data_IF_161183603572
#
_entry.id   IF_161183603572
#
_cell.length_a   1.000
_cell.length_b   1.000
_cell.length_c   1.000
_cell.angle_alpha   90.00
_cell.angle_beta   90.00
_cell.angle_gamma   90.00
#
_symmetry.space_group_name_H-M   'P 1'
#
loop_
_entity.id
_entity.type
_entity.pdbx_description
1 polymer ?
#
# COMPACT_ATOMS: atom_id res chain seq x y z
N UNK A 1 -26.42 28.14 58.33
CA UNK A 1 -25.96 26.92 57.22
C UNK A 1 -26.94 26.27 56.40
N UNK A 2 -26.97 26.62 55.25
CA UNK A 2 -28.17 26.33 54.15
C UNK A 2 -27.45 24.73 54.07
N UNK A 3 -28.33 23.88 54.38
CA UNK A 3 -28.28 22.23 53.93
C UNK A 3 -28.61 22.33 52.32
N UNK A 4 -27.53 21.86 51.68
CA UNK A 4 -27.52 21.83 50.12
C UNK A 4 -28.42 20.42 50.00
N UNK A 5 -29.77 20.96 48.77
CA UNK A 5 -30.49 19.32 48.66
C UNK A 5 -29.40 18.61 47.79
N UNK A 6 -29.27 16.95 48.27
CA UNK A 6 -28.34 16.26 46.91
C UNK A 6 -29.96 15.59 46.70
N UNK A 7 -30.29 16.06 45.69
CA UNK A 7 -31.15 15.30 44.56
C UNK A 7 -30.87 14.26 44.17
N UNK A 8 -31.34 13.15 44.40
CA UNK A 8 -31.17 11.72 44.11
C UNK A 8 -31.36 11.30 42.77
N UNK A 9 -30.49 11.20 41.98
CA UNK A 9 -31.13 10.63 40.43
C UNK A 9 -31.86 9.56 40.48
N UNK A 10 -32.76 9.96 39.70
CA UNK A 10 -33.88 8.73 39.60
C UNK A 10 -33.30 7.67 38.93
N UNK A 11 -33.66 6.45 38.54
CA UNK A 11 -33.12 5.06 37.88
C UNK A 11 -32.93 5.81 36.45
N UNK A 12 -34.60 5.98 35.94
CA UNK A 12 -34.92 6.22 34.82
C UNK A 12 -33.96 7.46 34.23
N UNK A 13 -33.52 8.19 35.01
CA UNK A 13 -32.73 9.31 34.71
C UNK A 13 -31.15 9.41 34.34
N UNK A 14 -30.72 8.48 34.70
CA UNK A 14 -28.86 7.54 34.91
C UNK A 14 -29.44 6.30 33.05
N UNK A 15 -30.48 5.72 33.13
CA UNK A 15 -30.69 4.74 31.94
C UNK A 15 -30.89 6.07 30.84
N UNK A 16 -31.61 7.09 30.88
CA UNK A 16 -31.81 8.16 29.91
C UNK A 16 -29.95 8.41 29.39
N UNK A 17 -29.38 9.02 30.37
CA UNK A 17 -28.02 9.41 30.01
C UNK A 17 -27.18 8.66 29.37
N UNK A 18 -27.32 6.71 30.25
CA UNK A 18 -26.47 5.85 29.45
C UNK A 18 -26.94 5.72 28.23
N UNK A 19 -28.08 6.00 27.52
CA UNK A 19 -28.66 5.61 26.30
C UNK A 19 -28.37 6.45 24.73
N UNK A 20 -28.08 7.74 25.65
CA UNK A 20 -27.48 8.83 24.87
C UNK A 20 -26.05 8.97 24.85
N UNK A 21 -25.57 8.40 25.64
CA UNK A 21 -23.65 8.06 25.69
C UNK A 21 -23.65 7.09 24.75
N UNK A 22 -24.51 5.89 24.78
CA UNK A 22 -24.00 4.70 24.29
C UNK A 22 -24.56 5.02 22.10
N UNK A 23 -25.36 5.82 22.07
CA UNK A 23 -25.75 6.45 20.78
C UNK A 23 -24.69 7.29 20.28
N UNK A 24 -24.54 8.44 21.22
CA UNK A 24 -23.42 9.24 20.98
C UNK A 24 -22.02 8.50 20.51
N UNK A 25 -21.63 7.62 21.61
CA UNK A 25 -20.63 7.07 21.27
C UNK A 25 -20.46 6.06 19.69
N UNK A 26 -21.44 5.29 19.52
CA UNK A 26 -21.97 5.01 18.02
C UNK A 26 -21.32 5.41 16.89
N UNK A 27 -22.15 7.07 17.03
CA UNK A 27 -21.72 7.70 16.14
C UNK A 27 -20.28 8.42 16.10
N UNK A 28 -19.69 8.36 17.42
CA UNK A 28 -18.20 9.18 16.82
C UNK A 28 -17.14 8.21 16.99
N UNK A 29 -17.58 6.98 16.74
CA UNK A 29 -16.55 6.08 16.43
C UNK A 29 -16.65 5.74 15.32
N UNK A 30 -17.65 5.86 14.09
CA UNK A 30 -17.21 5.97 12.70
C UNK A 30 -16.85 7.54 11.98
N UNK A 31 -17.05 8.42 12.79
CA UNK A 31 -16.96 10.03 12.25
C UNK A 31 -15.14 10.20 13.21
N UNK A 32 -14.72 9.34 14.18
CA UNK A 32 -12.95 9.35 14.19
C UNK A 32 -12.44 8.08 13.45
N UNK A 33 -12.83 7.44 12.74
CA UNK A 33 -11.97 6.28 11.22
C UNK A 33 -11.53 7.69 10.35
N UNK A 34 -12.77 8.40 10.00
CA UNK A 34 -12.60 9.07 8.63
C UNK A 34 -11.47 10.35 9.61
N UNK A 35 -11.54 11.06 10.68
CA UNK A 35 -10.74 11.98 11.06
C UNK A 35 -9.51 11.79 11.35
N UNK A 36 -9.30 10.29 11.30
CA UNK A 36 -7.61 10.14 11.40
C UNK A 36 -6.88 9.79 10.00
N UNK A 37 -8.70 9.52 8.61
CA UNK A 37 -7.25 8.97 7.91
C UNK A 37 -6.54 9.86 6.80
N UNK A 38 -7.32 11.52 7.17
CA UNK A 38 -6.03 12.36 6.43
C UNK A 38 -4.72 12.86 6.66
N UNK A 39 -4.61 12.76 8.47
CA UNK A 39 -3.21 12.59 8.55
C UNK A 39 -2.38 11.54 8.21
N UNK A 40 -3.37 10.17 8.53
CA UNK A 40 -2.15 8.93 7.75
C UNK A 40 -2.13 9.37 6.49
N UNK A 41 -2.94 9.69 5.65
CA UNK A 41 -2.52 9.78 4.13
C UNK A 41 -1.69 10.62 3.85
N UNK A 42 -1.21 11.99 4.62
CA UNK A 42 -0.15 12.86 4.69
C UNK A 42 1.40 11.97 5.05
N UNK A 43 1.21 10.85 6.13
CA UNK A 43 2.18 10.07 6.27
C UNK A 43 2.78 9.45 5.63
N UNK A 44 1.73 8.76 4.89
CA UNK A 44 2.69 8.12 3.73
C UNK A 44 2.87 8.55 2.41
N UNK A 45 2.19 9.81 2.06
CA UNK A 45 2.96 10.09 1.36
C UNK A 45 4.41 11.09 1.37
N UNK A 46 4.45 11.21 3.01
CA UNK A 46 5.46 11.58 3.50
C UNK A 46 6.74 10.56 2.75
N UNK A 47 6.26 9.32 3.51
CA UNK A 47 7.08 7.92 3.62
C UNK A 47 7.27 7.34 2.04
N UNK A 48 6.30 7.57 1.24
CA UNK A 48 6.38 6.94 0.15
C UNK A 48 7.68 8.06 -0.50
N UNK A 49 7.66 9.51 -0.27
CA UNK A 49 8.76 10.40 -0.89
C UNK A 49 10.55 9.46 -0.57
N UNK A 50 10.54 9.64 0.50
CA UNK A 50 11.56 8.65 1.10
C UNK A 50 11.71 7.77 0.94
N UNK A 51 10.48 6.56 0.70
CA UNK A 51 11.48 5.01 -0.31
C UNK A 51 11.71 5.49 -1.70
N UNK A 52 10.85 6.56 -2.27
CA UNK A 52 11.43 6.77 -3.99
C UNK A 52 13.06 7.35 -3.58
N UNK A 53 13.81 8.33 -2.76
CA UNK A 53 15.12 8.48 -2.74
C UNK A 53 15.99 7.20 -2.45
N UNK A 54 15.19 6.31 -1.94
CA UNK A 54 16.05 4.80 -0.94
C UNK A 54 16.20 3.97 -1.91
N UNK A 55 15.05 4.66 -3.13
CA UNK A 55 15.33 3.25 -4.05
C UNK A 55 15.84 3.43 -5.26
N UNK A 56 15.94 5.10 -5.49
CA UNK A 56 16.96 5.28 -6.33
C UNK A 56 18.30 5.20 -6.13
N UNK A 57 18.65 5.29 -4.33
CA UNK A 57 20.03 4.98 -4.30
C UNK A 57 20.47 3.45 -4.56
N UNK A 58 19.44 2.43 -4.37
CA UNK A 58 20.02 1.49 -4.82
C UNK A 58 20.09 1.44 -6.32
N UNK A 59 19.20 1.68 -6.97
CA UNK A 59 19.51 1.51 -8.71
C UNK A 59 21.28 2.42 -9.19
N UNK A 60 21.09 3.55 -8.20
CA UNK A 60 22.59 3.91 -8.71
C UNK A 60 23.98 3.03 -8.15
N UNK A 61 23.77 1.93 -7.11
CA UNK A 61 24.67 1.36 -6.83
C UNK A 61 25.49 0.47 -7.69
N UNK A 62 27.21 0.44 -8.06
CA UNK A 62 27.04 -0.25 -9.39
C UNK A 62 27.30 -1.20 -9.07
N UNK A 63 26.59 -2.28 -8.02
CA UNK A 63 26.08 -3.73 -7.70
C UNK A 63 24.88 -3.67 -8.85
N UNK A 64 24.41 -3.26 -8.57
CA UNK A 64 22.73 -3.28 -9.74
C UNK A 64 22.28 -2.94 -10.69
N UNK A 65 23.67 -2.23 -11.13
CA UNK A 65 23.83 -1.46 -12.89
C UNK A 65 22.93 -1.23 -13.81
N UNK A 66 22.39 0.13 -12.86
CA UNK A 66 21.40 0.89 -13.06
C UNK A 66 20.16 0.61 -13.76
N UNK A 67 19.73 -0.37 -12.87
CA UNK A 67 17.89 -0.82 -13.40
C UNK A 67 17.36 -1.12 -12.14
N UNK A 68 16.36 -1.17 -12.20
CA UNK A 68 15.31 -1.51 -11.26
C UNK A 68 15.01 -3.22 -11.29
N UNK A 69 14.98 -3.83 -10.74
CA UNK A 69 14.66 -5.11 -10.65
C UNK A 69 12.93 -4.97 -10.50
N UNK A 70 12.73 -5.87 -11.37
CA UNK A 70 11.28 -6.57 -11.26
C UNK A 70 11.12 -7.33 -10.09
N UNK A 71 10.06 -7.16 -9.31
CA UNK A 71 8.96 -8.42 -8.28
C UNK A 71 8.75 -9.49 -9.20
N UNK A 72 9.11 -10.30 -8.47
CA UNK A 72 9.18 -11.43 -9.16
C UNK A 72 8.95 -12.86 -8.24
N UNK A 73 8.63 -14.13 -8.49
CA UNK A 73 8.57 -15.10 -7.59
C UNK A 73 9.50 -15.75 -7.59
N UNK A 74 9.77 -16.14 -6.57
CA UNK A 74 11.28 -16.82 -6.27
C UNK A 74 11.38 -18.17 -6.95
N UNK A 75 11.38 -18.46 -8.09
CA UNK A 75 11.43 -19.81 -8.69
C UNK A 75 11.78 -19.55 -10.05
N UNK A 76 12.18 -18.42 -10.20
CA UNK A 76 13.66 -18.29 -11.36
C UNK A 76 13.57 -18.88 -12.48
N UNK A 77 11.81 -18.69 -13.09
CA UNK A 77 12.16 -18.75 -14.33
C UNK A 77 12.55 -17.84 -15.54
N UNK A 78 12.90 -17.89 -16.73
CA UNK A 78 13.73 -17.03 -17.67
C UNK A 78 12.65 -15.72 -17.59
N UNK A 79 13.22 -14.79 -17.31
CA UNK A 79 12.76 -13.49 -17.38
C UNK A 79 11.72 -12.93 -18.44
N UNK A 80 10.33 -13.53 -18.95
CA UNK A 80 9.16 -12.66 -19.64
C UNK A 80 9.15 -10.94 -19.09
N UNK A 81 9.43 -10.19 -19.93
CA UNK A 81 9.35 -8.66 -19.76
C UNK A 81 7.93 -8.07 -19.69
N UNK A 82 6.91 -8.90 -19.61
CA UNK A 82 5.99 -9.13 -19.28
C UNK A 82 4.95 -9.58 -17.98
N UNK A 83 4.71 -8.86 -16.80
CA UNK A 83 3.40 -9.22 -16.06
C UNK A 83 3.03 -9.91 -15.26
N UNK A 84 4.35 -11.10 -15.17
CA UNK A 84 4.04 -11.88 -14.45
C UNK A 84 3.49 -12.53 -13.20
N UNK A 85 3.32 -11.13 -12.17
CA UNK A 85 2.52 -10.76 -10.97
C UNK A 85 1.30 -10.27 -10.94
N UNK A 86 0.71 -9.72 -12.61
CA UNK A 86 -0.61 -9.18 -12.55
C UNK A 86 -1.59 -10.52 -12.30
N UNK A 87 -1.82 -11.84 -12.89
CA UNK A 87 -2.35 -13.19 -13.15
C UNK A 87 -1.52 -13.68 -11.34
N UNK A 88 -0.91 -13.42 -10.68
CA UNK A 88 -0.24 -14.27 -9.55
C UNK A 88 -1.56 -14.05 -8.64
N UNK A 89 -1.78 -15.12 -8.01
CA UNK A 89 -2.24 -15.47 -6.79
C UNK A 89 -1.46 -14.50 -5.51
N UNK A 90 -2.47 -14.19 -4.83
CA UNK A 90 -1.63 -13.49 -3.26
C UNK A 90 -0.50 -14.76 -3.07
N UNK A 91 -0.23 -15.99 -3.20
CA UNK A 91 0.72 -17.01 -2.31
C UNK A 91 2.04 -16.77 -3.43
N UNK A 92 1.53 -16.68 -4.96
CA UNK A 92 2.96 -16.21 -5.72
C UNK A 92 3.56 -15.30 -5.56
N UNK A 93 2.83 -13.85 -5.17
CA UNK A 93 2.89 -12.85 -4.70
C UNK A 93 3.86 -12.72 -2.98
N UNK A 94 3.60 -13.69 -2.36
CA UNK A 94 4.37 -13.72 -1.01
C UNK A 94 5.38 -14.42 -1.37
N UNK A 95 5.61 -14.90 -2.17
CA UNK A 95 7.76 -15.50 -2.34
C UNK A 95 7.92 -14.60 -3.55
N UNK A 96 7.60 -13.77 -3.70
CA UNK A 96 8.22 -13.08 -4.48
C UNK A 96 8.93 -11.42 -4.23
N UNK A 97 10.35 -11.08 -4.33
CA UNK A 97 11.13 -10.58 -4.07
C UNK A 97 10.91 -9.22 -4.37
N UNK A 98 10.21 -7.82 -2.87
CA UNK A 98 9.80 -6.82 -3.27
C UNK A 98 11.32 -5.79 -2.67
N UNK A 99 10.39 -4.54 -2.93
CA UNK A 99 11.77 -3.40 -2.27
C UNK A 99 11.77 -3.13 -0.96
N UNK A 100 10.75 -3.68 -0.46
CA UNK A 100 10.91 -3.47 1.41
C UNK A 100 12.15 -4.42 1.84
N UNK A 101 11.76 -5.91 1.19
CA UNK A 101 12.58 -6.53 1.19
C UNK A 101 14.42 -6.34 0.77
N UNK A 102 14.23 -5.72 0.05
CA UNK A 102 15.38 -5.25 -1.06
C UNK A 102 16.32 -4.58 0.05
N UNK A 103 15.03 -3.57 0.34
CA UNK A 103 15.48 -2.59 1.82
C UNK A 103 16.12 -3.14 3.26
N UNK A 104 15.85 -3.78 3.38
CA UNK A 104 15.60 -4.41 4.90
C UNK A 104 17.03 -5.26 4.50
N UNK A 105 16.67 -6.26 3.44
CA UNK A 105 18.26 -7.02 3.20
C UNK A 105 19.63 -6.42 3.12
N UNK A 106 19.46 -5.32 2.17
CA UNK A 106 20.76 -4.55 2.57
C UNK A 106 21.17 -3.30 3.16
N UNK A 107 19.91 -4.23 5.00
CA UNK A 107 20.47 -2.51 5.36
C UNK A 107 20.37 -1.17 4.98
N UNK A 108 19.55 -0.83 4.57
CA UNK A 108 19.30 0.52 4.15
C UNK A 108 18.20 1.23 5.06
N UNK A 109 17.28 0.31 5.57
CA UNK A 109 16.18 0.47 6.42
C UNK A 109 16.55 -0.81 7.65
N UNK A 110 16.35 -0.79 8.82
CA UNK A 110 16.45 -1.71 9.93
C UNK A 110 14.92 -2.32 9.67
N UNK A 111 13.95 -1.68 9.28
CA UNK A 111 12.37 -2.19 8.97
C UNK A 111 11.72 -1.46 8.69
N UNK A 112 10.86 -2.69 7.34
CA UNK A 112 9.41 -1.98 6.46
C UNK A 112 8.31 -1.06 7.90
N UNK A 113 8.12 -0.11 7.91
CA UNK A 113 7.09 0.65 8.46
C UNK A 113 6.17 0.35 7.84
N UNK A 114 4.94 -0.47 8.27
CA UNK A 114 3.67 -0.63 8.46
C UNK A 114 3.02 0.30 8.84
N UNK A 115 1.80 1.08 7.74
CA UNK A 115 0.85 1.47 8.29
C UNK A 115 -0.22 0.54 8.85
N UNK A 116 -0.89 1.20 9.22
CA UNK A 116 -1.98 0.41 9.98
C UNK A 116 -3.12 -0.13 9.20
N UNK A 117 -3.19 -0.42 8.17
CA UNK A 117 -4.53 -1.07 7.44
C UNK A 117 -3.73 -2.36 6.79
N UNK A 118 -4.86 -3.13 7.39
CA UNK A 118 -4.59 -4.76 6.12
C UNK A 118 -3.69 -6.02 6.42
N UNK A 119 -2.39 -5.22 7.00
CA UNK A 119 -1.11 -5.90 6.66
C UNK A 119 -0.52 -6.70 8.28
N UNK A 120 -0.42 -8.02 8.56
CA UNK A 120 0.18 -8.64 9.74
C UNK A 120 1.70 -7.98 9.44
N UNK A 121 2.86 -8.22 10.34
CA UNK A 121 4.43 -7.78 9.92
C UNK A 121 4.70 -8.98 9.24
N UNK A 122 5.52 -8.88 7.89
CA UNK A 122 6.06 -9.78 7.09
C UNK A 122 7.27 -10.39 8.20
N UNK A 123 7.71 -11.30 8.13
CA UNK A 123 9.17 -11.54 8.90
C UNK A 123 10.19 -10.74 7.90
N UNK A 124 11.29 -10.77 8.11
CA UNK A 124 12.43 -10.60 7.83
C UNK A 124 12.98 -12.21 6.55
N UNK A 125 13.20 -11.75 5.63
CA UNK A 125 13.25 -12.92 4.69
C UNK A 125 14.60 -12.40 4.04
N UNK A 126 15.43 -13.83 3.51
CA UNK A 126 16.85 -13.92 3.54
C UNK A 126 16.40 -13.06 1.57
N UNK A 127 17.11 -12.75 1.45
CA UNK A 127 17.13 -11.84 -0.28
C UNK A 127 18.47 -12.46 -0.98
N UNK A 128 18.58 -13.12 -2.02
CA UNK A 128 19.83 -12.90 -2.84
C UNK A 128 19.59 -12.89 -3.61
N UNK A 129 20.53 -11.96 -4.35
CA UNK A 129 20.78 -11.37 -6.24
C UNK A 129 21.62 -12.61 -7.20
N UNK A 130 20.86 -13.05 -8.02
CA UNK A 130 21.20 -13.44 -9.05
C UNK A 130 21.66 -12.53 -9.89
N UNK A 131 23.03 -13.04 -10.12
CA UNK A 131 23.94 -11.80 -11.10
C UNK A 131 23.58 -12.58 -12.98
N UNK A 132 23.03 -13.89 -13.17
CA UNK A 132 23.07 -14.70 -14.36
C UNK A 132 21.60 -13.93 -14.77
N UNK A 133 20.75 -13.64 -13.83
CA UNK A 133 19.19 -13.72 -13.88
C UNK A 133 18.97 -12.11 -13.93
N UNK A 134 19.90 -11.43 -13.15
CA UNK A 134 19.97 -9.43 -12.65
C UNK A 134 18.77 -9.49 -12.38
N UNK A 135 18.42 -10.49 -10.69
CA UNK A 135 17.04 -10.54 -10.25
C UNK A 135 17.57 -10.79 -8.83
N UNK A 136 16.76 -10.22 -7.90
CA UNK A 136 16.23 -11.10 -6.53
C UNK A 136 15.36 -11.69 -6.72
N UNK A 137 15.59 -12.95 -5.73
CA UNK A 137 15.13 -14.14 -5.30
C UNK A 137 14.88 -14.27 -3.80
N UNK A 138 13.85 -14.58 -3.16
CA UNK A 138 13.88 -15.09 -1.91
C UNK A 138 14.73 -16.32 -1.81
N UNK A 139 15.32 -16.37 -0.39
CA UNK A 139 16.35 -17.12 -0.37
C UNK A 139 15.22 -18.71 -0.22
N UNK A 140 15.96 -20.00 -0.56
CA UNK A 140 15.68 -21.02 -0.55
C UNK A 140 14.69 -21.93 0.35
N UNK A 141 15.22 -21.19 1.49
CA UNK A 141 14.51 -21.82 2.77
C UNK A 141 13.60 -20.87 2.87
N UNK A 142 13.30 -19.28 2.75
CA UNK A 142 12.73 -18.43 2.88
C UNK A 142 11.41 -18.80 2.25
N UNK A 143 11.39 -18.93 1.11
CA UNK A 143 10.34 -19.37 0.31
C UNK A 143 9.48 -20.93 1.11
N UNK A 144 9.51 -21.48 1.51
CA UNK A 144 9.45 -22.31 2.40
C UNK A 144 8.44 -21.82 3.29
N UNK A 145 8.59 -20.79 4.22
CA UNK A 145 8.60 -19.85 5.66
C UNK A 145 7.13 -19.11 4.78
N UNK A 146 7.57 -18.70 3.63
CA UNK A 146 6.05 -17.94 3.06
C UNK A 146 5.16 -18.30 2.56
N UNK A 147 5.24 -20.07 2.09
CA UNK A 147 4.17 -20.85 1.69
C UNK A 147 3.36 -21.36 2.93
N UNK A 148 3.99 -21.14 4.04
CA UNK A 148 3.74 -21.46 5.41
C UNK A 148 2.81 -20.42 5.67
N UNK A 149 2.61 -19.30 5.27
CA UNK A 149 1.70 -18.17 5.94
C UNK A 149 0.31 -18.10 4.99
N UNK A 150 -0.39 -18.36 5.58
CA UNK A 150 -1.75 -17.87 4.71
C UNK A 150 -2.10 -16.59 3.83
N UNK A 151 -2.64 -17.15 2.70
CA UNK A 151 -2.82 -17.02 1.75
C UNK A 151 -3.68 -15.48 2.02
N UNK A 152 -4.64 -15.92 2.67
CA UNK A 152 -5.66 -14.46 3.31
C UNK A 152 -4.81 -13.47 4.19
N UNK A 153 -3.64 -13.72 4.41
CA UNK A 153 -3.27 -12.39 5.16
C UNK A 153 -2.51 -11.39 3.57
N UNK A 154 -3.15 -10.25 3.79
CA UNK A 154 -2.58 -9.65 2.22
C UNK A 154 -1.93 -8.42 3.21
N UNK A 155 -0.17 -8.24 2.53
CA UNK A 155 0.49 -7.25 3.05
C UNK A 155 0.94 -6.15 2.13
N UNK A 156 1.14 -5.01 3.34
CA UNK A 156 1.84 -3.92 2.32
C UNK A 156 3.10 -4.28 1.81
N UNK A 157 3.70 -3.77 0.36
CA UNK A 157 4.69 -3.98 -0.05
C UNK A 157 4.91 -3.47 -1.24
N UNK A 158 6.51 -3.07 -1.32
CA UNK A 158 6.83 -1.95 -2.57
C UNK A 158 6.74 -2.68 -3.77
N UNK A 159 6.07 -3.02 -4.73
CA UNK A 159 6.18 -3.57 -6.25
C UNK A 159 6.54 -2.94 -6.77
N UNK A 160 7.32 -3.79 -8.35
CA UNK A 160 7.71 -3.31 -9.17
C UNK A 160 7.21 -4.39 -10.76
N UNK A 161 6.47 -3.51 -11.54
CA UNK A 161 5.58 -3.79 -12.82
C UNK A 161 6.87 -2.72 -13.97
N UNK A 162 6.43 -3.97 -15.45
CA UNK A 162 6.57 -2.75 -16.58
C UNK A 162 5.21 -2.25 -16.90
N UNK A 163 4.84 -0.97 -17.24
CA UNK A 163 3.80 -0.36 -17.53
C UNK A 163 3.15 -0.65 -18.98
N UNK A 164 2.70 -1.18 -19.19
CA UNK A 164 1.60 -1.43 -20.46
C UNK A 164 0.38 -0.40 -20.75
N UNK A 165 0.62 0.98 -21.94
CA UNK A 165 -0.49 1.87 -21.60
C UNK A 165 -1.41 1.07 -22.46
N UNK A 166 -1.42 0.11 -22.78
CA UNK A 166 -3.14 -0.48 -23.19
C UNK A 166 -3.84 -0.61 -22.19
N UNK A 167 -3.74 -0.66 -20.97
CA UNK A 167 -4.78 -0.87 -19.85
C UNK A 167 -4.44 0.10 -19.00
N UNK A 168 -5.78 0.65 -18.62
CA UNK A 168 -6.22 1.62 -17.10
C UNK A 168 -5.51 1.50 -15.89
N UNK A 169 -5.10 2.09 -15.17
CA UNK A 169 -4.20 1.87 -13.91
C UNK A 169 -4.76 0.88 -13.22
N UNK A 170 -5.94 0.63 -12.81
CA UNK A 170 -6.65 0.19 -12.06
C UNK A 170 -6.43 -1.85 -12.61
N UNK A 171 -6.65 -1.77 -13.71
CA UNK A 171 -6.54 -3.01 -14.31
C UNK A 171 -5.21 -3.68 -14.32
N UNK A 172 -4.25 -2.35 -14.26
CA UNK A 172 -2.56 -3.16 -14.31
C UNK A 172 -2.23 -2.26 -13.00
N UNK A 173 -3.30 -2.46 -11.96
CA UNK A 173 -2.58 -2.81 -10.48
C UNK A 173 -2.09 -1.61 -10.23
N UNK A 174 -1.85 -0.35 -10.50
CA UNK A 174 -1.15 0.96 -10.17
C UNK A 174 0.41 1.00 -11.44
N UNK A 175 0.29 -0.45 -12.56
CA UNK A 175 1.34 0.02 -13.53
C UNK A 175 1.57 1.04 -14.27
N UNK A 176 0.49 1.43 -14.89
CA UNK A 176 -0.03 2.31 -15.64
C UNK A 176 -0.47 4.07 -15.25
N UNK A 177 -0.34 4.31 -13.99
CA UNK A 177 -0.24 5.55 -13.40
C UNK A 177 -0.61 6.47 -14.83
N UNK A 178 -1.86 6.67 -14.62
CA UNK A 178 -1.95 7.99 -15.72
C UNK A 178 -2.20 9.19 -14.84
N UNK A 179 -1.47 10.76 -15.28
CA UNK A 179 -1.63 12.38 -15.21
C UNK A 179 -0.62 12.25 -14.26
N UNK A 180 0.69 12.63 -14.33
CA UNK A 180 0.82 14.39 -14.71
C UNK A 180 1.17 14.78 -16.19
N UNK A 181 0.73 15.99 -16.25
CA UNK A 181 1.26 16.76 -17.80
C UNK A 181 3.10 16.56 -17.64
N UNK A 182 3.36 15.50 -19.01
CA UNK A 182 4.86 15.06 -19.06
C UNK A 182 4.96 13.88 -18.38
N UNK A 183 4.19 13.30 -17.19
CA UNK A 183 4.62 11.87 -17.05
C UNK A 183 3.47 10.45 -17.47
N UNK A 184 3.92 10.85 -19.52
CA UNK A 184 3.61 9.88 -20.14
C UNK A 184 4.28 8.68 -20.03
N UNK A 185 4.07 7.01 -18.89
CA UNK A 185 5.51 6.33 -18.78
C UNK A 185 5.79 5.89 -20.39
N UNK A 186 6.60 5.62 -20.90
CA UNK A 186 7.45 5.00 -21.93
C UNK A 186 6.48 4.14 -21.73
N UNK A 187 6.36 3.07 -22.83
CA UNK A 187 5.80 2.05 -22.88
C UNK A 187 6.85 0.74 -22.89
N UNK A 188 6.71 -0.02 -21.62
CA UNK A 188 7.25 -0.93 -20.79
C UNK A 188 8.48 -0.70 -20.45
N UNK A 189 8.31 0.77 -19.54
CA UNK A 189 8.60 1.48 -18.47
C UNK A 189 9.10 0.55 -17.02
N UNK A 190 10.05 0.47 -16.33
CA UNK A 190 9.98 -0.13 -15.16
C UNK A 190 9.16 1.11 -14.05
N UNK A 191 7.88 0.37 -13.58
CA UNK A 191 7.25 1.49 -12.79
C UNK A 191 7.26 0.95 -11.20
N UNK A 192 7.62 1.48 -10.24
CA UNK A 192 7.52 1.21 -8.81
C UNK A 192 6.15 2.11 -7.89
N UNK A 193 5.86 1.08 -7.24
CA UNK A 193 4.64 1.47 -6.50
C UNK A 193 4.35 0.88 -5.52
N UNK A 194 3.88 1.48 -3.92
CA UNK A 194 3.58 0.66 -2.78
C UNK A 194 2.05 0.49 -2.70
N UNK A 195 1.98 -0.88 -2.80
CA UNK A 195 0.41 -1.38 -2.87
C UNK A 195 -0.49 -1.49 -1.50
N UNK A 196 -1.24 -0.86 -0.92
CA UNK A 196 -1.87 -1.02 0.09
C UNK A 196 -3.23 -2.19 -0.09
N UNK A 197 -3.29 -3.28 -0.01
CA UNK A 197 -4.10 -4.38 0.11
C UNK A 197 -5.27 -3.92 0.86
N UNK A 198 -6.72 -4.19 0.28
CA UNK A 198 -7.60 -3.72 1.52
C UNK A 198 -8.17 -3.01 2.05
N UNK A 199 -7.69 -1.83 1.93
CA UNK A 199 -7.26 -0.08 2.31
C UNK A 199 -9.22 0.03 2.41
N UNK A 200 -9.03 0.85 3.84
CA UNK A 200 -10.53 1.35 3.59
C UNK A 200 -10.66 2.58 1.88
N UNK A 201 -12.10 2.71 1.54
CA UNK A 201 -12.78 3.39 1.21
C UNK A 201 -12.09 4.53 1.45
N UNK A 202 -12.22 5.39 2.64
CA UNK A 202 -12.35 6.31 3.45
C UNK A 202 -10.61 6.80 3.17
N UNK A 203 -9.48 6.32 3.79
CA UNK A 203 -8.30 6.35 3.67
C UNK A 203 -8.02 6.16 1.86
N UNK A 204 -8.52 5.42 0.73
CA UNK A 204 -8.09 5.39 -0.43
C UNK A 204 -8.46 7.24 -1.04
N UNK A 205 -9.88 7.44 -0.76
CA UNK A 205 -9.91 8.63 -0.86
C UNK A 205 -9.45 9.66 -0.58
N UNK A 206 -8.89 9.44 0.55
CA UNK A 206 -8.45 11.04 1.60
C UNK A 206 -6.83 10.94 0.79
N UNK A 207 -6.16 9.51 0.44
CA UNK A 207 -5.11 9.40 0.14
C UNK A 207 -5.03 10.05 -1.61
N UNK A 208 -6.15 9.73 -2.68
CA UNK A 208 -5.41 10.07 -3.84
C UNK A 208 -6.18 11.89 -3.57
N UNK A 209 -7.21 12.89 -2.63
CA UNK A 209 -7.09 13.76 -2.36
C UNK A 209 -6.00 14.57 -2.14
N UNK A 210 -5.27 14.16 -1.35
CA UNK A 210 -3.97 14.57 -1.13
C UNK A 210 -2.91 14.55 -1.89
N UNK A 211 -3.14 13.59 -2.75
CA UNK A 211 -1.79 13.15 -3.63
C UNK A 211 -2.26 13.59 -5.09
N UNK A 212 -3.78 13.52 -5.18
CA UNK A 212 -4.17 14.18 -6.89
C UNK A 212 -4.40 15.48 -6.69
N UNK A 213 -3.85 15.75 -8.41
CA UNK A 213 -4.58 17.45 -8.65
C UNK A 213 -6.00 17.06 -8.32
N UNK A 214 -6.38 18.96 -7.92
CA UNK A 214 -7.86 19.10 -7.62
C UNK A 214 -8.84 18.17 -8.81
N UNK A 215 -8.49 18.62 -10.03
CA UNK A 215 -9.06 18.17 -11.25
C UNK A 215 -9.32 16.99 -11.56
N UNK A 216 -8.11 15.98 -10.98
CA UNK A 216 -8.05 14.61 -10.56
C UNK A 216 -8.34 13.70 -9.43
N UNK A 217 -8.98 14.06 -8.22
CA UNK A 217 -9.97 14.20 -7.72
C UNK A 217 -11.29 13.00 -8.06
N UNK A 218 -11.11 11.68 -7.58
CA UNK A 218 -12.14 10.97 -7.06
C UNK A 218 -13.40 11.54 -6.46
N UNK A 219 -14.36 11.14 -7.14
CA UNK A 219 -15.71 11.91 -6.41
C UNK A 219 -15.78 10.53 -5.22
N UNK A 220 -16.46 10.81 -4.46
CA UNK A 220 -17.18 9.70 -3.01
C UNK A 220 -17.40 8.19 -4.04
N UNK A 221 -16.57 7.47 -3.05
CA UNK A 221 -17.16 5.96 -3.82
C UNK A 221 -16.71 5.63 -5.20
N UNK A 222 -16.14 6.66 -5.89
CA UNK A 222 -15.51 6.56 -7.44
C UNK A 222 -13.97 5.71 -7.51
N UNK A 223 -13.49 5.09 -8.95
CA UNK A 223 -12.42 4.72 -9.04
C UNK A 223 -11.21 5.95 -8.67
N UNK A 224 -10.07 5.99 -8.38
CA UNK A 224 -9.15 6.83 -8.53
C UNK A 224 -8.22 6.61 -10.06
N UNK A 225 -8.68 7.05 -11.18
CA UNK A 225 -7.86 6.23 -12.41
C UNK A 225 -6.79 7.31 -12.84
N UNK A 226 -6.60 8.47 -12.43
CA UNK A 226 -5.66 9.14 -12.66
C UNK A 226 -4.91 9.40 -11.31
N UNK A 227 -3.97 10.09 -11.06
CA UNK A 227 -2.98 10.73 -10.81
C UNK A 227 -1.69 9.37 -9.89
N UNK A 228 -0.56 10.38 -9.04
CA UNK A 228 0.12 9.56 -8.58
C UNK A 228 -0.63 8.31 -7.43
N UNK A 229 -1.44 8.42 -7.14
CA UNK A 229 -2.70 7.44 -6.55
C UNK A 229 -3.59 7.34 -7.59
N UNK A 230 -3.92 5.71 -7.51
CA UNK A 230 -4.89 4.96 -8.22
C UNK A 230 -5.62 3.73 -7.38
N UNK A 231 -6.53 3.30 -7.56
CA UNK A 231 -7.38 2.23 -6.90
C UNK A 231 -8.83 1.97 -7.79
N UNK A 232 -9.20 0.80 -7.87
CA UNK A 232 -10.90 0.25 -8.05
C UNK A 232 -12.06 1.17 -7.51
N UNK A 233 -12.87 1.01 -7.77
CA UNK A 233 -14.19 1.05 -7.22
C UNK A 233 -14.12 0.35 -5.94
N UNK A 234 -14.51 0.94 -4.93
CA UNK A 234 -14.29 0.29 -3.29
C UNK A 234 -15.74 -0.78 -3.32
N UNK A 235 -15.06 -2.27 -3.31
CA UNK A 235 -16.32 -3.50 -3.00
C UNK A 235 -16.11 -3.66 -1.06
N UNK A 236 -17.49 -3.60 -0.75
CA UNK A 236 -17.50 -3.84 0.51
C UNK A 236 -16.70 -2.68 1.24
N UNK A 237 -16.76 -1.22 0.86
CA UNK A 237 -15.98 -0.07 1.40
C UNK A 237 -14.69 -0.57 1.43
N UNK A 238 -14.03 -1.39 0.58
CA UNK A 238 -12.84 -1.54 0.75
C UNK A 238 -12.12 -2.13 -0.91
N UNK A 239 -11.02 -1.65 -0.84
CA UNK A 239 -10.03 -1.56 -2.33
C UNK A 239 -8.49 -1.72 -1.92
N UNK A 240 -8.19 -2.54 -3.21
CA UNK A 240 -6.29 -1.90 -3.05
C UNK A 240 -6.16 -0.56 -3.43
N UNK A 241 -5.11 -0.38 -2.97
CA UNK A 241 -4.51 1.74 -3.57
C UNK A 241 -3.07 1.16 -3.81
N UNK A 242 -3.08 1.93 -5.02
CA UNK A 242 -1.37 1.67 -5.36
C UNK A 242 -0.89 3.28 -5.49
N UNK A 243 0.31 3.56 -4.83
CA UNK A 243 0.79 4.70 -4.49
C UNK A 243 1.98 4.72 -5.49
N UNK A 244 2.09 5.88 -6.56
CA UNK A 244 3.94 5.96 -7.13
C UNK A 244 4.79 6.04 -6.79
N UNK A 245 5.58 5.53 -6.52
CA UNK A 245 6.86 6.08 -6.56
C UNK A 245 7.94 6.91 -7.32
N UNK A 246 7.91 5.74 -8.17
CA UNK A 246 8.91 6.15 -9.36
C UNK A 246 9.28 5.25 -10.85
N UNK A 247 9.61 5.84 -11.74
CA UNK A 247 9.85 4.74 -12.90
C UNK A 247 11.38 4.98 -13.48
N UNK A 248 11.94 3.68 -13.97
CA UNK A 248 13.07 3.55 -14.69
C UNK A 248 12.55 2.88 -15.87
#
# INVERSE_FOLDING_TARGET
MKPASRRAFTLLEVLAIAAILTLLAGILIHAIGRVMDAPRATAVLHRARTYAALIREIVNQPSFGGRLPLTRSGNGGAVPATGLLAAASDTVRDIACSFDLILTGQRIIERFEEVEYGGIQRPILGIQWNSAARAFAAAPDTAATIAAIPAAMTWQRIESRLSDPSLSPEIAQGANFQTLPGLNLPPQCVVVYWRFPRATQSFAEELAKAANKPEHRPAAGAPATVGPVAYATPVGGRTDVFVYLLHH
#
